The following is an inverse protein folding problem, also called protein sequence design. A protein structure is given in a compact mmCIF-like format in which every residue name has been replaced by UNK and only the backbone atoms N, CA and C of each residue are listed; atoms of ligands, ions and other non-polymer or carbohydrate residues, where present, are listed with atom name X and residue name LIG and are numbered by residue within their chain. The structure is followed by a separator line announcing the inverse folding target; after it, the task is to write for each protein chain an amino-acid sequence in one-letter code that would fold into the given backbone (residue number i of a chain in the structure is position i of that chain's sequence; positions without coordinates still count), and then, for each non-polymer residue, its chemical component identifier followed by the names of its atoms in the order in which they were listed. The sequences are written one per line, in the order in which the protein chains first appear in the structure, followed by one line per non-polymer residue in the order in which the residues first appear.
data_IF_977625987006
#
_entry.id   IF_977625987006
#
_cell.length_a   1.000
_cell.length_b   1.000
_cell.length_c   1.000
_cell.angle_alpha   90.00
_cell.angle_beta   90.00
_cell.angle_gamma   90.00
#
_symmetry.space_group_name_H-M   'P 1'
#
loop_
_entity.id
_entity.type
_entity.pdbx_description
1 polymer ?
#
# COMPACT_ATOMS: atom_id res chain seq x y z
N UNK A 1 0.27 19.40 -20.14
CA UNK A 1 0.93 19.27 -18.64
C UNK A 1 2.85 19.45 -18.35
N UNK A 2 3.05 18.46 -18.38
CA UNK A 2 4.69 18.67 -18.31
C UNK A 2 4.72 19.87 -18.90
N UNK A 3 5.14 19.93 -20.28
CA UNK A 3 5.57 20.94 -21.49
C UNK A 3 5.28 22.35 -20.93
N UNK A 4 3.76 22.65 -19.91
CA UNK A 4 3.48 23.67 -19.61
C UNK A 4 3.77 23.80 -17.74
N UNK A 5 3.92 22.96 -17.10
CA UNK A 5 4.57 23.31 -15.14
C UNK A 5 6.62 23.57 -16.58
N UNK A 6 6.85 22.75 -16.94
CA UNK A 6 8.20 23.54 -17.39
C UNK A 6 8.45 24.42 -18.03
N UNK A 7 7.27 25.40 -18.59
CA UNK A 7 6.96 26.59 -19.23
C UNK A 7 6.70 27.34 -18.04
N UNK A 8 6.10 27.34 -17.04
CA UNK A 8 5.89 28.04 -15.60
C UNK A 8 6.88 28.19 -14.82
N UNK A 9 7.58 27.20 -14.99
CA UNK A 9 8.77 27.30 -13.70
C UNK A 9 9.98 27.90 -14.71
N UNK A 10 9.92 28.46 -15.88
CA UNK A 10 10.82 29.47 -16.68
C UNK A 10 10.64 30.75 -16.54
N UNK A 11 9.14 30.65 -16.15
CA UNK A 11 8.58 32.20 -16.59
C UNK A 11 8.30 32.89 -15.39
N UNK A 12 8.34 34.34 -15.44
CA UNK A 12 9.23 35.46 -14.23
C UNK A 12 8.43 35.62 -13.35
N UNK A 13 7.54 34.66 -13.67
CA UNK A 13 6.09 34.50 -12.41
C UNK A 13 5.90 33.21 -11.93
N UNK A 14 6.54 32.67 -11.22
CA UNK A 14 6.42 31.23 -10.63
C UNK A 14 5.84 31.46 -9.97
N UNK A 15 4.40 30.49 -10.20
CA UNK A 15 3.64 30.29 -9.05
C UNK A 15 3.84 28.82 -8.10
N UNK A 16 4.75 28.63 -7.25
CA UNK A 16 4.34 27.80 -5.92
C UNK A 16 2.96 27.05 -5.68
N UNK A 17 1.86 27.74 -5.41
CA UNK A 17 1.03 27.07 -4.88
C UNK A 17 0.40 26.15 -6.42
N UNK A 18 0.57 26.58 -7.83
CA UNK A 18 0.03 26.12 -8.38
C UNK A 18 0.78 24.57 -9.13
N UNK A 19 2.17 24.16 -8.31
CA UNK A 19 2.41 23.14 -8.35
C UNK A 19 2.50 22.49 -7.37
N UNK A 20 2.25 23.07 -6.52
CA UNK A 20 1.67 22.12 -5.47
C UNK A 20 0.63 21.78 -5.48
N UNK A 21 -0.57 21.94 -5.83
CA UNK A 21 -1.54 21.45 -6.63
C UNK A 21 -1.98 20.12 -7.02
N UNK A 22 -0.94 20.46 -8.30
CA UNK A 22 -0.87 19.74 -9.40
C UNK A 22 0.09 18.62 -9.17
N UNK A 23 1.31 18.70 -8.29
CA UNK A 23 2.23 17.76 -8.41
C UNK A 23 1.89 16.27 -8.32
N UNK A 24 0.70 15.82 -7.77
CA UNK A 24 0.38 14.21 -7.27
C UNK A 24 -0.07 14.17 -8.90
N UNK A 25 -0.83 14.82 -9.19
CA UNK A 25 -1.48 14.55 -10.65
C UNK A 25 -0.60 14.84 -11.62
N UNK A 26 0.97 15.00 -11.31
CA UNK A 26 1.96 15.16 -12.32
C UNK A 26 2.38 13.61 -12.22
N UNK A 27 2.45 13.33 -10.88
CA UNK A 27 3.58 12.11 -10.47
C UNK A 27 2.93 10.64 -10.80
N UNK A 28 0.92 10.92 -10.61
CA UNK A 28 0.44 10.24 -11.27
C UNK A 28 0.38 9.75 -12.43
N UNK A 29 0.64 10.63 -13.76
CA UNK A 29 0.91 10.29 -15.09
C UNK A 29 2.41 10.20 -14.99
N UNK A 30 3.79 10.81 -14.48
CA UNK A 30 4.90 10.48 -14.89
C UNK A 30 5.73 11.02 -13.81
N UNK A 31 5.86 9.91 -12.53
CA UNK A 31 7.11 10.57 -11.28
C UNK A 31 8.15 10.98 -11.30
N UNK A 32 8.87 10.79 -12.55
CA UNK A 32 10.33 11.25 -13.07
C UNK A 32 9.84 12.23 -13.27
N UNK A 33 8.93 13.01 -14.16
CA UNK A 33 8.90 14.28 -15.08
C UNK A 33 8.32 14.79 -13.37
N UNK A 34 7.68 14.77 -12.81
CA UNK A 34 7.14 14.99 -11.25
C UNK A 34 8.62 15.20 -10.45
N UNK A 35 9.33 14.90 -10.23
CA UNK A 35 10.65 14.78 -9.87
C UNK A 35 11.80 16.02 -10.23
N UNK A 36 11.56 15.77 -11.90
CA UNK A 36 12.53 17.11 -11.72
C UNK A 36 11.92 18.70 -11.76
N UNK A 37 10.76 18.34 -11.95
CA UNK A 37 9.72 19.76 -11.92
C UNK A 37 10.21 20.35 -10.58
N UNK A 38 9.53 19.09 -9.24
CA UNK A 38 9.92 19.99 -8.13
C UNK A 38 11.37 20.38 -7.10
N UNK A 39 12.23 19.61 -8.02
CA UNK A 39 13.49 19.80 -7.80
C UNK A 39 13.80 21.23 -8.24
N UNK A 40 13.88 21.44 -9.59
CA UNK A 40 13.69 22.58 -10.16
C UNK A 40 13.03 23.70 -9.56
N UNK A 41 11.71 23.65 -9.08
CA UNK A 41 10.96 24.43 -8.27
C UNK A 41 11.32 24.72 -6.69
N UNK A 42 11.78 24.05 -6.13
CA UNK A 42 12.80 23.84 -5.07
C UNK A 42 14.15 24.82 -5.03
N UNK A 43 14.69 24.56 -5.88
CA UNK A 43 16.08 25.27 -6.22
C UNK A 43 15.62 26.80 -6.16
N UNK A 44 14.63 27.14 -7.03
CA UNK A 44 14.31 28.24 -7.37
C UNK A 44 13.56 29.09 -6.74
N UNK A 45 12.70 28.69 -5.51
CA UNK A 45 12.14 29.47 -5.08
C UNK A 45 12.28 29.51 -3.13
N UNK A 46 12.76 27.96 -2.75
CA UNK A 46 13.20 27.80 -1.80
C UNK A 46 11.77 27.44 -0.84
N UNK A 47 10.49 27.72 -1.34
CA UNK A 47 9.44 27.31 -0.77
C UNK A 47 9.34 26.22 0.23
N UNK A 48 8.91 26.05 1.34
CA UNK A 48 8.88 24.77 2.23
C UNK A 48 7.69 24.21 1.61
N UNK A 49 6.64 24.16 1.43
CA UNK A 49 5.34 23.61 0.63
C UNK A 49 6.26 22.64 -0.35
N UNK A 50 6.82 22.93 -1.07
CA UNK A 50 7.64 22.65 -2.08
C UNK A 50 8.20 21.88 -2.06
N UNK A 51 9.01 22.05 -1.00
CA UNK A 51 10.24 21.00 -0.57
C UNK A 51 9.61 20.04 0.32
N UNK A 52 8.57 20.28 1.26
CA UNK A 52 7.76 19.10 1.46
C UNK A 52 6.89 18.12 0.56
N UNK A 53 6.44 18.84 -0.70
CA UNK A 53 6.07 17.67 -1.93
C UNK A 53 6.84 16.99 -2.68
N UNK A 54 8.49 17.62 -2.51
CA UNK A 54 9.94 16.70 -2.91
C UNK A 54 10.20 15.51 -1.66
N UNK A 55 9.96 15.65 -0.63
CA UNK A 55 10.17 14.77 0.24
C UNK A 55 8.99 13.79 0.08
N UNK A 56 7.83 13.89 -0.01
CA UNK A 56 6.87 13.37 -0.17
C UNK A 56 7.20 12.49 -1.39
N UNK A 57 6.89 13.01 -2.21
CA UNK A 57 7.77 12.29 -3.71
C UNK A 57 8.84 11.54 -3.69
N UNK A 58 9.71 11.49 -2.74
CA UNK A 58 10.70 10.71 -2.71
C UNK A 58 10.45 9.35 -2.21
N UNK A 59 10.00 9.72 -0.85
CA UNK A 59 9.30 8.42 -0.27
C UNK A 59 7.87 7.92 -0.89
N UNK A 60 7.55 8.47 -1.61
CA UNK A 60 6.71 7.49 -2.79
C UNK A 60 7.35 7.06 -3.33
N UNK A 61 8.42 7.21 -3.99
CA UNK A 61 9.64 6.67 -4.78
C UNK A 61 10.32 5.45 -4.21
N UNK A 62 10.48 5.37 -3.12
CA UNK A 62 11.29 4.70 -1.97
C UNK A 62 12.75 5.23 -2.44
N UNK A 63 12.80 6.35 -2.68
CA UNK A 63 14.53 7.32 -3.15
C UNK A 63 14.89 7.77 -1.09
N UNK A 64 15.24 7.13 -0.40
CA UNK A 64 15.19 7.58 1.14
C UNK A 64 16.35 8.13 1.10
N UNK A 65 17.67 8.45 0.17
CA UNK A 65 18.70 9.23 0.37
C UNK A 65 17.94 10.89 0.32
N UNK A 66 17.27 10.80 -1.37
CA UNK A 66 16.73 12.08 -1.85
C UNK A 66 15.82 12.84 -0.61
N UNK A 67 14.95 11.76 -0.36
CA UNK A 67 13.70 12.39 0.94
C UNK A 67 14.83 13.07 1.95
N UNK A 68 15.87 12.28 2.50
CA UNK A 68 16.31 13.10 4.04
C UNK A 68 17.21 14.01 3.58
N UNK A 69 17.85 14.38 2.36
CA UNK A 69 18.24 15.67 1.86
C UNK A 69 17.76 17.22 2.13
N UNK A 70 16.30 16.69 1.73
CA UNK A 70 15.14 17.54 2.13
C UNK A 70 14.76 17.70 2.98
N UNK A 71 14.17 16.73 3.57
CA UNK A 71 14.03 16.14 5.22
C UNK A 71 14.68 17.04 6.23
N UNK A 72 16.01 17.30 5.94
CA UNK A 72 17.14 18.18 6.79
C UNK A 72 16.70 19.87 6.89
N UNK A 73 16.37 20.02 5.56
CA UNK A 73 16.22 21.51 5.74
C UNK A 73 14.46 21.98 6.07
N UNK A 74 13.40 20.98 6.28
CA UNK A 74 12.45 21.23 6.86
C UNK A 74 12.08 21.47 8.32
N UNK A 75 11.47 22.70 8.51
CA UNK A 75 11.01 23.41 9.96
C UNK A 75 10.44 21.92 10.96
N UNK A 76 10.46 22.28 11.88
CA UNK A 76 10.33 20.79 13.21
C UNK A 76 8.21 21.15 13.03
N UNK A 77 7.92 19.81 12.92
CA UNK A 77 6.81 20.39 13.32
C UNK A 77 5.97 18.50 12.80
N UNK A 78 5.01 18.08 13.69
CA UNK A 78 4.33 16.41 13.20
C UNK A 78 4.63 16.24 12.09
N UNK A 79 3.93 16.92 10.76
CA UNK A 79 4.52 16.92 9.22
C UNK A 79 5.79 16.11 9.19
N UNK A 80 6.63 17.10 10.03
CA UNK A 80 8.27 16.54 9.47
C UNK A 80 8.45 15.03 10.29
N UNK A 81 8.13 14.89 11.41
CA UNK A 81 7.97 13.65 12.06
C UNK A 81 7.54 12.83 11.35
N UNK A 82 6.43 12.94 10.70
CA UNK A 82 5.51 11.89 9.82
C UNK A 82 6.29 11.16 8.85
N UNK A 83 7.23 12.06 8.12
CA UNK A 83 8.25 11.98 6.97
C UNK A 83 9.46 11.05 7.47
N UNK A 84 10.16 11.78 8.95
CA UNK A 84 11.03 10.93 9.29
C UNK A 84 10.68 9.15 9.58
N UNK A 85 9.10 9.42 10.10
CA UNK A 85 8.85 8.02 10.62
C UNK A 85 9.08 6.80 8.93
N UNK A 86 8.49 7.21 7.95
CA UNK A 86 8.82 6.89 7.07
C UNK A 86 9.89 6.36 6.65
N UNK A 87 10.59 7.36 6.77
CA UNK A 87 12.22 6.94 6.77
C UNK A 87 12.92 6.41 6.85
N UNK A 88 12.20 6.04 8.10
CA UNK A 88 13.34 5.30 9.45
C UNK A 88 12.27 3.66 8.95
N UNK A 89 11.44 3.06 8.53
CA UNK A 89 10.74 2.65 7.73
C UNK A 89 11.72 1.72 6.54
N UNK A 90 11.94 2.70 5.78
CA UNK A 90 12.86 2.53 4.31
C UNK A 90 14.04 2.06 4.61
N UNK A 91 14.47 2.38 5.64
CA UNK A 91 15.76 1.62 6.53
C UNK A 91 15.88 0.68 7.20
N UNK A 92 14.11 0.22 7.36
CA UNK A 92 14.16 -1.21 8.35
C UNK A 92 14.13 -0.70 9.92
N UNK A 93 14.37 0.29 10.31
CA UNK A 93 14.14 0.95 11.69
C UNK A 93 12.94 1.42 12.08
N UNK A 94 11.77 0.08 12.33
CA UNK A 94 10.31 0.21 12.90
C UNK A 94 10.38 0.83 14.36
N UNK A 95 11.18 0.62 14.93
CA UNK A 95 11.37 1.00 16.15
C UNK A 95 11.06 2.47 16.59
N UNK A 96 12.30 3.14 15.28
CA UNK A 96 12.08 4.63 15.31
C UNK A 96 11.26 5.04 14.60
N UNK A 97 11.00 4.67 13.33
CA UNK A 97 9.20 5.07 13.02
C UNK A 97 8.06 4.87 13.84
N UNK A 98 7.80 4.05 14.40
CA UNK A 98 6.73 3.55 15.91
C UNK A 98 6.45 5.28 16.43
N UNK A 99 7.89 5.33 17.25
CA UNK A 99 7.90 6.76 18.15
C UNK A 99 7.55 8.22 17.43
N UNK A 100 8.21 8.20 16.14
CA UNK A 100 8.06 9.28 15.91
C UNK A 100 6.71 9.62 15.22
N UNK A 101 5.96 8.70 14.68
CA UNK A 101 4.75 8.90 14.45
C UNK A 101 3.60 8.83 15.74
N UNK A 102 3.84 8.31 16.68
CA UNK A 102 3.14 7.97 17.85
C UNK A 102 3.61 9.93 18.82
N UNK A 103 4.69 10.42 18.46
CA UNK A 103 5.19 11.73 18.55
C UNK A 103 4.56 13.00 17.64
N UNK A 104 4.48 12.35 16.59
CA UNK A 104 3.11 13.07 15.79
C UNK A 104 1.64 13.33 16.21
N UNK A 105 1.41 12.23 16.32
CA UNK A 105 -0.05 12.31 16.90
C UNK A 105 -0.79 13.06 17.65
N UNK A 106 0.56 13.47 18.61
CA UNK A 106 0.38 14.47 19.93
C UNK A 106 -0.12 15.97 19.65
N UNK A 107 0.27 16.29 18.24
CA UNK A 107 0.17 17.52 17.85
C UNK A 107 -0.65 17.97 16.31
N UNK A 108 -1.03 16.59 16.13
CA UNK A 108 -1.51 16.44 14.84
C UNK A 108 -2.96 17.61 15.11
N UNK A 109 -3.89 17.87 14.13
CA UNK A 109 -5.07 18.50 13.77
C UNK A 109 -6.10 17.34 13.99
N UNK A 110 -7.07 17.42 14.73
CA UNK A 110 -8.15 16.16 14.98
C UNK A 110 -8.15 15.11 13.53
N UNK A 111 -8.72 15.84 12.31
CA UNK A 111 -9.15 15.30 11.40
C UNK A 111 -7.71 14.34 10.69
N UNK A 112 -6.27 14.95 10.67
CA UNK A 112 -5.30 14.41 10.34
C UNK A 112 -4.86 13.52 11.16
N UNK A 113 -4.94 13.85 12.54
CA UNK A 113 -4.52 12.58 13.33
C UNK A 113 -5.79 10.74 13.52
N UNK A 114 -6.79 11.46 12.73
CA UNK A 114 -7.53 10.41 12.20
C UNK A 114 -7.11 9.80 10.88
N UNK A 115 -6.57 10.50 9.82
CA UNK A 115 -6.31 10.40 8.82
C UNK A 115 -4.92 9.28 8.87
N UNK A 116 -4.52 9.35 9.59
CA UNK A 116 -2.87 8.97 10.14
C UNK A 116 -3.05 8.16 10.97
N UNK A 117 -4.37 7.65 11.98
CA UNK A 117 -4.16 6.47 12.74
C UNK A 117 -4.57 5.13 11.44
N UNK A 118 -5.54 5.75 10.43
CA UNK A 118 -5.90 4.78 9.45
C UNK A 118 -4.92 4.40 8.58
N UNK A 119 -4.19 5.52 8.18
CA UNK A 119 -3.26 4.91 7.74
C UNK A 119 -2.00 4.23 8.14
N UNK A 120 -1.89 3.87 9.71
CA UNK A 120 -1.11 3.32 10.27
C UNK A 120 -1.93 1.78 10.41
N UNK A 121 -2.86 1.74 10.64
CA UNK A 121 -3.69 0.31 10.55
C UNK A 121 -3.45 -0.18 9.07
N UNK A 122 -3.71 0.16 7.98
CA UNK A 122 -3.54 -0.06 6.88
C UNK A 122 -2.28 -0.74 6.58
N UNK A 123 -1.13 -0.01 6.88
CA UNK A 123 0.52 -0.36 6.63
C UNK A 123 0.59 -1.03 7.12
N UNK A 124 0.06 -1.41 8.99
CA UNK A 124 0.32 -2.54 9.73
C UNK A 124 -0.03 -3.78 9.04
N UNK A 125 -0.94 -3.49 8.71
CA UNK A 125 -1.90 -4.66 7.60
C UNK A 125 -0.79 -5.20 6.48
N UNK A 126 -0.50 -4.49 6.08
CA UNK A 126 0.47 -4.73 4.47
C UNK A 126 1.94 -5.34 4.80
N UNK A 127 2.18 -4.93 6.21
CA UNK A 127 3.50 -4.93 6.37
C UNK A 127 3.45 -6.86 6.75
N UNK A 128 3.57 -7.68 5.88
CA UNK A 128 3.61 -8.92 6.35
C UNK A 128 3.41 -9.58 4.93
N UNK A 129 4.29 -10.78 5.05
CA UNK A 129 3.86 -11.77 3.95
C UNK A 129 2.53 -12.15 3.23
N UNK A 130 2.63 -12.58 2.49
CA UNK A 130 0.85 -13.52 1.87
C UNK A 130 1.02 -14.03 2.75
N UNK A 131 -0.12 -14.60 3.06
CA UNK A 131 -0.31 -15.87 3.44
C UNK A 131 -1.96 -15.62 5.24
N UNK A 132 -2.29 -16.45 5.82
CA UNK A 132 -2.95 -15.81 7.22
C UNK A 132 -2.72 -14.75 7.91
N UNK A 133 -3.57 -14.38 8.49
CA UNK A 133 -3.17 -12.96 9.20
C UNK A 133 -2.38 -13.22 10.27
N UNK A 134 -1.97 -12.86 11.34
CA UNK A 134 -1.32 -13.52 12.59
C UNK A 134 -2.29 -12.63 13.58
N UNK A 135 -3.06 -13.71 14.65
CA UNK A 135 -3.85 -13.52 15.45
C UNK A 135 -3.63 -12.41 16.12
N UNK A 136 -2.41 -12.59 16.80
CA UNK A 136 -2.15 -11.30 17.79
C UNK A 136 -2.11 -10.06 16.98
N UNK A 137 -1.51 -9.78 15.82
CA UNK A 137 -1.48 -8.50 15.27
C UNK A 137 -3.15 -8.45 14.47
N UNK A 138 -4.18 -9.04 14.03
CA UNK A 138 -5.14 -9.23 13.83
C UNK A 138 -5.97 -8.60 15.28
N UNK A 139 -5.68 -8.63 16.86
CA UNK A 139 -6.41 -8.23 17.59
C UNK A 139 -6.03 -7.17 17.79
N UNK A 140 -4.72 -6.88 17.74
CA UNK A 140 -4.31 -5.21 17.39
C UNK A 140 -4.51 -4.27 16.93
N UNK A 141 -4.71 -4.95 15.82
CA UNK A 141 -5.43 -4.28 14.47
C UNK A 141 -6.87 -3.91 15.00
N UNK A 142 -7.60 -4.86 15.23
CA UNK A 142 -9.18 -4.58 15.79
C UNK A 142 -9.47 -4.09 17.21
N UNK A 143 -8.41 -4.24 18.34
CA UNK A 143 -8.41 -2.91 19.39
C UNK A 143 -7.95 -1.10 18.63
N UNK A 144 -7.09 -1.62 17.49
CA UNK A 144 -6.88 -0.20 16.87
C UNK A 144 -8.15 0.50 16.31
N UNK A 145 -8.81 -0.43 15.20
CA UNK A 145 -10.14 0.22 15.07
C UNK A 145 -10.85 0.87 15.86
N UNK A 146 -10.88 -0.04 16.98
CA UNK A 146 -12.20 0.31 17.94
C UNK A 146 -12.18 1.47 18.86
N UNK A 147 -10.88 2.18 19.14
CA UNK A 147 -10.21 3.38 19.69
C UNK A 147 -10.51 4.61 18.76
N UNK A 148 -11.06 4.47 17.32
CA UNK A 148 -10.95 5.78 16.37
C UNK A 148 -12.84 6.20 16.45
N UNK A 149 -12.11 7.41 17.50
CA UNK A 149 -13.97 7.86 17.00
C UNK A 149 -14.06 8.71 16.05
N UNK A 150 -14.78 8.65 15.35
CA UNK A 150 -15.00 9.81 14.05
C UNK A 150 -16.34 11.07 14.29
N UNK A 151 -16.89 11.51 15.55
CA UNK A 151 -17.90 12.12 15.84
C UNK A 151 -17.43 13.50 15.18
N UNK A 152 -15.98 13.92 15.43
CA UNK A 152 -15.44 14.99 15.65
C UNK A 152 -15.22 15.45 13.97
N UNK A 153 -15.12 14.59 12.76
CA UNK A 153 -15.26 14.85 11.20
C UNK A 153 -16.28 15.28 11.00
N UNK A 154 -15.85 16.08 9.97
CA UNK A 154 -17.01 16.51 8.84
C UNK A 154 -17.88 15.03 8.24
N UNK A 155 -18.77 15.46 7.45
CA UNK A 155 -19.69 14.44 6.93
C UNK A 155 -18.81 13.94 5.72
N UNK A 156 -18.24 14.34 4.79
CA UNK A 156 -17.35 14.04 3.77
C UNK A 156 -15.94 13.58 4.45
N UNK A 157 -15.55 13.68 5.26
CA UNK A 157 -14.33 12.98 5.90
C UNK A 157 -15.11 12.26 6.98
N UNK A 158 -15.79 11.44 7.45
CA UNK A 158 -16.53 10.50 8.24
C UNK A 158 -16.41 9.49 7.30
N UNK A 159 -17.67 9.80 5.98
CA UNK A 159 -18.01 8.60 5.06
C UNK A 159 -16.62 7.96 4.68
N UNK A 160 -15.87 9.02 4.08
CA UNK A 160 -14.34 7.78 3.49
C UNK A 160 -13.87 7.67 5.03
N UNK A 161 -13.48 8.05 5.99
CA UNK A 161 -13.29 7.12 6.87
C UNK A 161 -13.76 5.82 7.45
N UNK A 162 -14.85 6.22 7.40
CA UNK A 162 -16.29 4.77 7.44
C UNK A 162 -16.04 3.68 6.62
N UNK A 163 -15.63 4.13 5.78
CA UNK A 163 -15.59 3.37 4.07
C UNK A 163 -14.13 2.78 4.48
N UNK A 164 -13.35 3.35 4.43
CA UNK A 164 -11.92 2.81 4.92
C UNK A 164 -11.81 1.62 6.24
N UNK A 165 -12.38 1.93 7.15
CA UNK A 165 -12.24 1.32 8.13
C UNK A 165 -12.73 0.02 8.27
N UNK A 166 -14.56 0.14 7.39
CA UNK A 166 -14.98 -1.25 6.88
C UNK A 166 -14.25 -2.15 5.88
N UNK A 167 -13.27 -1.38 5.16
CA UNK A 167 -12.60 -2.39 3.81
C UNK A 167 -11.29 -3.07 5.12
N UNK A 168 -10.85 -2.37 5.63
CA UNK A 168 -10.16 -2.87 6.77
C UNK A 168 -10.88 -3.92 7.93
N UNK A 169 -11.73 -3.80 8.49
CA UNK A 169 -12.73 -4.85 9.17
C UNK A 169 -12.76 -6.31 8.19
N UNK A 170 -13.08 -5.79 6.90
CA UNK A 170 -13.84 -6.58 5.96
C UNK A 170 -12.24 -7.95 5.75
N UNK A 171 -11.71 -6.96 5.42
CA UNK A 171 -9.94 -7.62 5.33
C UNK A 171 -9.43 -8.70 6.33
N UNK A 172 -9.40 -8.04 7.40
CA UNK A 172 -9.28 -8.56 8.84
C UNK A 172 -10.26 -9.95 8.77
N UNK A 173 -11.36 -9.82 8.99
CA UNK A 173 -12.08 -10.75 9.42
C UNK A 173 -11.97 -11.94 8.13
N UNK A 174 -11.40 -11.47 6.86
CA UNK A 174 -11.36 -12.54 6.10
C UNK A 174 -10.32 -13.70 5.90
N UNK A 175 -9.05 -12.65 6.51
CA UNK A 175 -7.93 -14.06 7.13
C UNK A 175 -7.81 -14.34 8.56
N UNK A 176 -8.87 -13.68 9.24
CA UNK A 176 -8.84 -14.65 10.61
C UNK A 176 -10.16 -15.86 10.29
N UNK A 177 -11.03 -15.82 9.35
CA UNK A 177 -11.70 -16.42 9.43
C UNK A 177 -13.44 -16.58 10.03
N UNK A 178 -13.54 -15.25 10.45
CA UNK A 178 -14.67 -14.60 11.04
C UNK A 178 -15.51 -14.14 9.90
N UNK A 179 -15.86 -15.38 9.99
CA UNK A 179 -17.27 -14.91 8.37
C UNK A 179 -18.55 -13.56 9.12
N UNK A 180 -18.87 -14.06 10.34
CA UNK A 180 -19.70 -13.17 11.01
C UNK A 180 -19.28 -11.90 10.53
N UNK A 181 -17.93 -11.41 11.08
CA UNK A 181 -17.31 -9.73 10.59
C UNK A 181 -17.44 -9.57 9.49
N UNK A 182 -17.17 -10.51 8.68
CA UNK A 182 -16.85 -10.40 7.31
C UNK A 182 -18.15 -9.95 6.33
N UNK A 183 -18.92 -10.54 6.73
CA UNK A 183 -20.50 -10.27 6.09
C UNK A 183 -20.75 -9.11 6.58
N UNK A 184 -20.91 -8.32 7.92
CA UNK A 184 -21.14 -7.26 8.57
C UNK A 184 -20.34 -6.09 7.57
N UNK A 185 -19.21 -6.56 7.54
CA UNK A 185 -18.67 -5.21 7.42
C UNK A 185 -18.57 -4.90 5.58
N UNK A 186 -18.70 -6.21 5.10
CA UNK A 186 -19.26 -6.15 3.57
C UNK A 186 -20.48 -5.57 3.30
N UNK A 187 -21.57 -5.44 3.97
CA UNK A 187 -23.20 -4.88 3.89
C UNK A 187 -23.18 -3.26 4.37
N UNK A 188 -21.71 -3.07 5.10
CA UNK A 188 -21.54 -1.47 5.90
C UNK A 188 -21.13 -1.24 4.34
N UNK A 189 -19.83 -1.95 3.74
CA UNK A 189 -19.60 -1.07 2.32
C UNK A 189 -20.34 -1.25 1.55
N UNK A 190 -21.33 -2.08 1.13
CA UNK A 190 -22.13 -2.14 0.34
C UNK A 190 -23.32 -0.59 0.81
N UNK A 191 -23.83 -0.39 1.71
CA UNK A 191 -24.26 0.94 2.41
C UNK A 191 -23.62 2.00 1.28
N UNK A 192 -22.17 2.11 1.62
CA UNK A 192 -21.47 3.31 1.24
C UNK A 192 -21.13 3.67 -0.18
N UNK A 193 -21.07 2.12 -0.91
CA UNK A 193 -20.59 2.23 -2.75
C UNK A 193 -21.87 1.96 -3.23
N UNK A 194 -23.24 1.63 -2.72
CA UNK A 194 -23.99 1.14 -3.72
C UNK A 194 -24.01 -0.47 -3.96
N UNK A 195 -24.88 -0.53 -4.35
CA UNK A 195 -25.15 -2.36 -4.64
C UNK A 195 -24.57 -3.15 -5.98
N UNK A 196 -24.62 -1.80 -6.54
CA UNK A 196 -23.89 -2.44 -7.79
C UNK A 196 -22.52 -2.22 -8.19
N UNK A 197 -21.71 -1.40 -7.01
CA UNK A 197 -20.36 -1.27 -7.33
C UNK A 197 -19.54 -1.71 -7.68
N UNK A 198 -18.69 -1.98 -9.16
CA UNK A 198 -17.91 -3.40 -8.77
C UNK A 198 -16.77 -3.35 -8.29
N UNK A 199 -16.52 -2.90 -7.13
CA UNK A 199 -15.27 -3.03 -6.20
C UNK A 199 -16.16 -3.98 -5.63
N UNK A 200 -17.43 -4.66 -4.93
CA UNK A 200 -17.86 -5.29 -4.64
C UNK A 200 -18.11 -7.17 -4.97
N UNK A 201 -18.10 -7.12 -6.15
CA UNK A 201 -17.64 -8.40 -6.97
C UNK A 201 -16.22 -8.88 -6.39
N UNK A 202 -15.16 -8.10 -6.80
CA UNK A 202 -13.93 -8.32 -6.14
C UNK A 202 -13.87 -9.14 -4.69
N UNK A 203 -14.65 -8.28 -3.89
CA UNK A 203 -14.98 -8.43 -2.28
C UNK A 203 -15.44 -9.49 -1.87
N UNK A 204 -16.54 -10.19 -2.72
CA UNK A 204 -17.47 -11.64 -2.76
C UNK A 204 -16.29 -12.39 -3.28
N UNK A 205 -15.82 -12.41 -3.97
CA UNK A 205 -14.92 -13.44 -4.83
C UNK A 205 -13.60 -13.84 -4.10
N UNK A 206 -13.04 -12.68 -3.40
CA UNK A 206 -11.94 -13.13 -2.03
C UNK A 206 -12.68 -13.67 -1.32
N UNK A 207 -13.74 -13.68 -0.67
CA UNK A 207 -14.69 -14.11 0.55
C UNK A 207 -14.70 -15.71 -0.17
N UNK A 208 -15.50 -15.76 -0.76
CA UNK A 208 -15.22 -17.61 -1.83
C UNK A 208 -13.87 -17.64 -1.95
N UNK A 209 -12.99 -17.30 -2.31
CA UNK A 209 -11.67 -17.89 -2.31
C UNK A 209 -11.26 -17.93 -0.72
N UNK A 210 -11.69 -17.47 0.59
CA UNK A 210 -11.08 -17.63 2.01
C UNK A 210 -11.92 -19.08 2.75
N UNK A 211 -12.65 -19.62 1.54
CA UNK A 211 -13.79 -21.00 1.78
C UNK A 211 -13.21 -22.09 1.89
N UNK A 212 -12.24 -23.43 2.08
CA UNK A 212 -11.40 -23.68 1.88
C UNK A 212 -11.81 -25.06 2.83
N UNK A 213 -11.29 -26.36 2.03
CA UNK A 213 -11.63 -27.51 2.59
C UNK A 213 -10.10 -28.09 2.68
N UNK A 214 -9.54 -28.25 3.54
CA UNK A 214 -7.93 -28.87 3.32
C UNK A 214 -6.80 -27.78 2.59
N UNK A 215 -6.96 -26.08 3.18
CA UNK A 215 -6.08 -25.35 2.44
C UNK A 215 -6.66 -25.19 1.11
N UNK A 216 -7.61 -25.58 0.50
CA UNK A 216 -7.90 -25.05 -0.67
C UNK A 216 -9.22 -24.88 -1.07
N UNK A 217 -9.73 -23.93 -1.88
CA UNK A 217 -10.49 -23.51 -2.21
C UNK A 217 -11.75 -24.21 -3.02
N UNK A 218 -13.01 -24.01 -3.32
CA UNK A 218 -14.11 -24.66 -3.78
C UNK A 218 -13.35 -24.54 -5.92
N UNK A 219 -13.43 -25.12 -6.90
CA UNK A 219 -13.71 -25.46 -7.74
C UNK A 219 -14.17 -24.35 -8.43
N UNK A 220 -15.43 -24.08 -7.98
CA UNK A 220 -16.39 -22.60 -8.08
C UNK A 220 -15.86 -21.31 -8.52
N UNK A 221 -14.74 -21.56 -6.98
CA UNK A 221 -14.23 -20.05 -6.70
C UNK A 221 -12.96 -19.81 -7.14
N UNK A 222 -12.70 -20.91 -7.74
CA UNK A 222 -10.53 -20.53 -8.40
C UNK A 222 -11.17 -20.12 -10.08
N UNK A 223 -12.36 -21.08 -10.21
CA UNK A 223 -12.91 -20.43 -11.45
C UNK A 223 -13.63 -19.40 -11.84
N UNK A 224 -14.39 -18.74 -10.43
CA UNK A 224 -15.07 -17.38 -10.53
C UNK A 224 -13.59 -16.73 -10.72
N UNK A 225 -12.43 -16.54 -10.18
CA UNK A 225 -11.67 -15.63 -10.04
C UNK A 225 -10.68 -15.98 -11.55
N UNK A 226 -10.43 -17.28 -12.27
CA UNK A 226 -10.22 -16.62 -13.28
C UNK A 226 -10.88 -16.07 -14.29
N UNK A 227 -12.09 -16.68 -14.20
CA UNK A 227 -13.25 -15.55 -15.23
C UNK A 227 -13.21 -13.59 -14.92
N UNK A 228 -13.00 -13.79 -13.79
CA UNK A 228 -12.45 -12.19 -13.27
C UNK A 228 -11.54 -11.64 -13.73
N UNK A 229 -9.84 -12.60 -13.77
CA UNK A 229 -8.67 -12.03 -14.06
C UNK A 229 -8.77 -11.88 -15.53
N UNK A 230 -9.29 -12.63 -16.36
CA UNK A 230 -9.34 -12.75 -18.01
C UNK A 230 -10.34 -11.12 -18.43
N UNK A 231 -11.11 -10.48 -17.75
CA UNK A 231 -12.33 -9.80 -17.58
C UNK A 231 -11.25 -8.27 -17.22
N UNK A 232 -10.39 -8.87 -16.19
CA UNK A 232 -9.98 -7.43 -15.23
C UNK A 232 -8.87 -6.72 -16.24
N UNK A 233 -9.16 -5.36 -16.35
CA UNK A 233 -8.12 -4.38 -17.35
C UNK A 233 -7.24 -3.57 -15.86
N UNK A 234 -7.49 -3.54 -14.35
CA UNK A 234 -7.07 -2.80 -13.70
C UNK A 234 -5.79 -3.56 -13.30
N UNK A 235 -4.59 -3.17 -13.52
CA UNK A 235 -3.32 -4.03 -13.39
C UNK A 235 -3.28 -4.29 -11.41
N UNK A 236 -4.14 -3.23 -10.64
CA UNK A 236 -4.11 -3.58 -9.13
C UNK A 236 -4.87 -4.55 -8.54
N UNK A 237 -5.75 -4.77 -9.04
CA UNK A 237 -7.20 -5.45 -8.58
C UNK A 237 -6.85 -7.12 -9.72
N UNK A 238 -6.02 -7.10 -10.61
CA UNK A 238 -5.57 -8.10 -10.84
C UNK A 238 -4.06 -8.71 -10.33
N UNK A 239 -3.43 -8.16 -10.14
CA UNK A 239 -2.22 -8.45 -9.30
C UNK A 239 -2.61 -9.30 -7.44
N UNK A 240 -3.55 -8.29 -7.37
CA UNK A 240 -4.24 -8.39 -5.78
C UNK A 240 -4.85 -10.16 -6.02
N UNK A 241 -5.83 -10.21 -6.87
CA UNK A 241 -6.76 -11.50 -7.26
C UNK A 241 -5.73 -12.54 -7.89
N UNK A 242 -4.41 -12.30 -8.36
CA UNK A 242 -3.89 -13.52 -8.66
C UNK A 242 -3.13 -14.06 -7.16
N UNK A 243 -3.04 -12.83 -6.09
CA UNK A 243 -2.03 -13.10 -5.26
C UNK A 243 -3.36 -14.32 -4.12
N UNK A 244 -4.29 -13.41 -4.27
CA UNK A 244 -5.64 -13.94 -3.33
C UNK A 244 -6.07 -15.83 -4.03
N UNK A 245 -5.55 -15.81 -5.52
CA UNK A 245 -6.23 -17.00 -5.52
C UNK A 245 -4.90 -18.28 -5.34
N UNK A 246 -3.85 -17.18 -5.84
CA UNK A 246 -2.63 -18.39 -5.59
C UNK A 246 -2.47 -18.75 -4.04
N UNK A 247 -2.77 -18.21 -2.58
CA UNK A 247 -2.85 -18.55 -1.54
C UNK A 247 -4.49 -19.97 -1.34
N UNK A 248 -4.66 -19.73 -2.36
CA UNK A 248 -6.15 -20.47 -2.34
C UNK A 248 -6.33 -21.79 -2.78
N UNK A 249 -4.95 -22.15 -3.82
CA UNK A 249 -5.35 -23.41 -4.83
C UNK A 249 -4.26 -23.97 -4.22
N UNK A 250 -3.40 -23.98 -2.88
CA UNK A 250 -2.53 -24.73 -1.99
C UNK A 250 -1.34 -24.77 -2.85
N UNK A 251 -0.50 -26.12 -2.87
CA UNK A 251 0.93 -26.13 -3.01
C UNK A 251 0.93 -26.28 -4.43
N UNK A 252 0.20 -26.95 -5.83
CA UNK A 252 -0.61 -27.41 -6.84
C UNK A 252 -1.21 -26.25 -7.48
N UNK A 253 -0.57 -24.96 -7.47
CA UNK A 253 -1.23 -23.99 -8.56
C UNK A 253 -1.25 -24.34 -9.94
N UNK A 254 -2.66 -24.38 -10.14
CA UNK A 254 -2.99 -24.78 -11.43
C UNK A 254 -1.91 -23.66 -13.06
N UNK A 255 -1.91 -24.14 -14.37
CA UNK A 255 -0.78 -23.88 -15.12
C UNK A 255 -1.52 -22.15 -15.74
N UNK A 256 -2.55 -22.10 -15.58
CA UNK A 256 -3.19 -20.61 -15.86
C UNK A 256 -2.57 -19.87 -15.07
N UNK A 257 -2.82 -19.58 -13.81
CA UNK A 257 -2.53 -18.99 -12.68
C UNK A 257 -1.20 -18.87 -12.44
N UNK A 258 -0.40 -20.30 -12.83
CA UNK A 258 1.32 -19.64 -12.66
C UNK A 258 1.78 -18.87 -14.27
N UNK A 259 1.16 -19.19 -15.10
CA UNK A 259 1.32 -18.26 -16.44
C UNK A 259 0.85 -16.49 -16.64
N UNK A 260 -0.13 -16.35 -15.64
CA UNK A 260 -0.87 -14.75 -15.51
C UNK A 260 0.32 -14.46 -14.77
N UNK A 261 0.66 -15.40 -13.21
CA UNK A 261 1.75 -14.09 -12.53
C UNK A 261 2.81 -14.33 -13.23
N UNK A 262 3.32 -15.07 -14.03
CA UNK A 262 4.80 -14.84 -14.82
C UNK A 262 4.85 -13.42 -15.63
N UNK A 263 3.40 -13.45 -16.45
CA UNK A 263 3.10 -12.20 -17.28
C UNK A 263 3.34 -10.96 -16.39
N UNK A 264 2.53 -10.82 -15.47
CA UNK A 264 2.54 -9.54 -14.43
C UNK A 264 3.83 -9.55 -13.92
N UNK A 265 4.68 -10.64 -13.53
CA UNK A 265 6.27 -10.10 -12.49
C UNK A 265 7.14 -9.46 -14.14
N UNK A 266 6.60 -10.16 -15.22
CA UNK A 266 7.94 -9.14 -16.36
C UNK A 266 7.24 -8.08 -17.04
N UNK A 267 5.60 -7.68 -16.39
CA UNK A 267 5.54 -6.32 -17.09
C UNK A 267 6.05 -4.90 -16.34
N UNK A 268 5.13 -3.97 -16.69
CA UNK A 268 6.00 -2.86 -16.52
C UNK A 268 5.35 -2.64 -15.21
N UNK A 269 5.50 -2.59 -13.93
CA UNK A 269 4.60 -1.79 -12.88
C UNK A 269 5.19 -0.50 -12.77
N UNK A 270 4.01 0.07 -11.71
CA UNK A 270 4.21 1.70 -11.64
C UNK A 270 4.72 1.97 -10.20
N UNK A 271 6.12 1.48 -10.20
CA UNK A 271 7.13 0.94 -8.65
C UNK A 271 7.53 2.40 -7.89
N UNK A 272 6.90 3.73 -9.03
CA UNK A 272 6.91 5.31 -8.33
C UNK A 272 5.93 4.65 -7.93
N UNK A 273 4.77 4.43 -7.35
CA UNK A 273 3.32 4.42 -6.28
C UNK A 273 3.87 3.16 -5.08
N UNK A 274 3.89 3.55 -4.14
CA UNK A 274 3.80 2.77 -2.77
C UNK A 274 3.36 1.60 -2.94
N UNK A 275 1.64 1.83 -3.11
CA UNK A 275 1.22 0.34 -3.44
C UNK A 275 1.06 -0.92 -4.58
N UNK A 276 2.23 0.04 -5.51
CA UNK A 276 2.70 -0.94 -6.92
C UNK A 276 3.94 -1.68 -6.53
N UNK A 277 5.01 -0.60 -5.27
CA UNK A 277 5.76 -1.28 -4.30
C UNK A 277 5.19 -2.89 -4.15
N UNK A 278 4.94 -2.01 -2.83
CA UNK A 278 4.32 -3.64 -2.46
C UNK A 278 4.14 -4.76 -3.27
N UNK A 279 2.95 -5.07 -4.11
CA UNK A 279 2.65 -6.02 -4.90
C UNK A 279 3.90 -6.50 -5.68
N UNK A 280 4.85 -5.50 -6.42
CA UNK A 280 5.78 -5.88 -6.71
C UNK A 280 6.75 -6.72 -5.68
N UNK A 281 7.16 -6.06 -4.81
CA UNK A 281 7.63 -7.23 -3.84
C UNK A 281 7.02 -8.51 -3.48
N UNK A 282 5.64 -8.39 -3.63
CA UNK A 282 4.92 -9.92 -3.24
C UNK A 282 4.95 -10.57 -4.54
N UNK A 283 4.95 -10.38 -5.93
CA UNK A 283 4.74 -10.85 -7.14
C UNK A 283 6.55 -11.67 -6.71
N UNK A 284 7.61 -10.92 -6.54
CA UNK A 284 9.04 -11.74 -6.01
C UNK A 284 8.80 -12.76 -5.03
N UNK A 285 7.89 -12.10 -4.13
CA UNK A 285 8.30 -13.55 -3.13
C UNK A 285 7.14 -14.77 -3.48
N UNK A 286 5.95 -14.26 -4.30
CA UNK A 286 5.55 -15.79 -5.65
C UNK A 286 6.41 -16.46 -6.15
N UNK A 287 7.10 -15.50 -6.87
CA UNK A 287 8.40 -16.00 -8.05
C UNK A 287 9.24 -17.33 -7.21
N UNK A 288 9.65 -16.29 -6.03
CA UNK A 288 10.19 -17.69 -4.99
C UNK A 288 9.59 -18.80 -4.88
N UNK A 289 8.20 -18.72 -4.78
CA UNK A 289 7.44 -20.42 -4.12
C UNK A 289 7.32 -20.85 -5.29
N UNK A 290 6.87 -20.11 -6.63
CA UNK A 290 6.82 -21.05 -7.35
C UNK A 290 7.59 -21.68 -7.93
N UNK A 291 9.00 -21.23 -8.04
CA UNK A 291 10.00 -21.43 -8.55
C UNK A 291 10.94 -21.96 -7.68
N UNK A 292 11.17 -22.63 -7.03
CA UNK A 292 11.72 -23.21 -5.95
C UNK A 292 13.40 -23.04 -5.86
N UNK A 293 14.11 -23.41 -7.61
CA UNK A 293 15.45 -23.78 -8.08
C UNK A 293 15.73 -22.28 -7.94
N UNK A 294 15.49 -21.03 -7.94
CA UNK A 294 15.58 -19.79 -8.00
C UNK A 294 15.00 -18.75 -6.58
N UNK A 295 15.00 -19.61 -5.95
CA UNK A 295 14.22 -19.15 -4.98
C UNK A 295 15.28 -18.03 -3.74
N UNK A 296 16.32 -18.08 -3.45
CA UNK A 296 17.20 -17.49 -2.80
C UNK A 296 17.25 -15.72 -3.78
N UNK A 297 17.35 -16.30 -5.01
CA UNK A 297 17.47 -15.51 -5.83
C UNK A 297 16.33 -14.08 -5.82
N UNK A 298 14.82 -14.57 -6.05
CA UNK A 298 13.92 -14.43 -5.90
C UNK A 298 13.21 -13.60 -4.93
N UNK A 299 13.77 -14.47 -3.54
CA UNK A 299 13.47 -13.49 -2.10
C UNK A 299 14.30 -12.82 -1.70
N UNK A 300 15.91 -12.65 -2.34
CA UNK A 300 16.76 -11.33 -1.13
C UNK A 300 15.76 -10.24 -2.91
N UNK A 301 15.47 -10.28 -3.56
CA UNK A 301 15.00 -9.18 -4.42
C UNK A 301 13.51 -8.80 -4.17
N UNK A 302 12.64 -9.72 -3.59
CA UNK A 302 11.62 -9.59 -2.87
C UNK A 302 11.66 -8.59 -1.43
N UNK A 303 12.55 -9.02 -0.43
CA UNK A 303 13.53 -8.31 1.01
C UNK A 303 13.48 -6.95 0.93
N UNK A 304 14.56 -6.77 -0.97
CA UNK A 304 15.25 -5.45 -1.16
C UNK A 304 14.08 -4.12 -1.48
N UNK A 305 12.81 -5.39 -2.20
CA UNK A 305 11.26 -4.22 -2.80
C UNK A 305 10.36 -4.09 -1.27
N UNK A 306 10.17 -4.85 -0.47
CA UNK A 306 9.66 -4.90 0.76
C UNK A 306 10.02 -3.86 1.55
N UNK A 307 11.92 -3.92 1.88
CA UNK A 307 12.13 -2.33 2.66
C UNK A 307 11.65 -0.91 1.66
N UNK A 308 11.86 -0.85 0.67
CA UNK A 308 11.59 0.08 -0.20
C UNK A 308 9.85 0.40 -0.38
N UNK A 309 9.31 -0.53 0.01
CA UNK A 309 7.87 -0.33 0.50
C UNK A 309 7.20 0.05 1.40
N UNK A 310 8.38 0.42 2.37
CA UNK A 310 8.12 0.57 3.86
C UNK A 310 7.58 -0.19 4.51
N UNK A 311 7.82 -2.10 3.94
CA UNK A 311 7.10 -3.22 4.65
C UNK A 311 8.49 -3.81 5.36
N UNK A 312 9.00 -3.33 6.45
CA UNK A 312 10.02 -3.71 7.30
C UNK A 312 9.62 -4.92 7.68
N UNK A 313 8.76 -5.14 8.50
CA UNK A 313 8.29 -6.99 9.00
C UNK A 313 8.23 -8.00 8.27
N UNK A 314 7.74 -7.49 6.76
CA UNK A 314 7.62 -8.29 5.93
C UNK A 314 9.07 -8.67 5.19
N UNK A 315 9.86 -8.06 5.36
CA UNK A 315 11.18 -8.06 4.71
C UNK A 315 11.87 -8.85 5.44
N UNK A 316 12.08 -8.50 7.26
CA UNK A 316 12.37 -9.29 8.08
C UNK A 316 12.25 -10.57 8.85
N UNK A 317 10.39 -10.87 8.10
CA UNK A 317 9.95 -12.47 8.03
C UNK A 317 10.50 -13.09 7.08
N UNK A 318 10.94 -12.43 6.28
CA UNK A 318 11.32 -13.24 4.15
C UNK A 318 12.73 -13.41 4.64
N UNK A 319 13.19 -12.53 5.36
CA UNK A 319 15.05 -13.20 5.73
C UNK A 319 14.79 -14.21 6.50
N UNK A 320 13.98 -13.85 7.58
CA UNK A 320 14.51 -15.21 8.51
C UNK A 320 13.54 -16.68 7.99
N UNK A 321 12.75 -16.61 7.48
CA UNK A 321 12.71 -17.98 6.23
C UNK A 321 13.71 -18.27 5.34
N UNK A 322 14.47 -17.15 4.88
CA UNK A 322 15.53 -17.65 3.97
C UNK A 322 16.49 -18.20 5.19
N UNK A 323 17.13 -18.08 5.70
CA UNK A 323 18.11 -18.22 6.80
C UNK A 323 17.75 -19.55 7.14
N UNK A 324 16.57 -19.85 7.47
CA UNK A 324 15.87 -21.20 8.42
C UNK A 324 15.97 -21.91 6.85
N UNK A 325 16.00 -21.53 5.77
CA UNK A 325 15.61 -22.76 4.89
C UNK A 325 17.02 -23.15 4.01
N UNK A 326 18.60 -22.89 4.66
CA UNK A 326 19.87 -22.82 4.67
C UNK A 326 20.38 -23.41 5.43
#
# INVERSE_FOLDING_TARGET
MQIEAHHRLNSSEFDSEWLSDRLQQIANFDSAAAAVLIEDAVERSGDEVLREGAVDLALERGEGRIAESHLGELSDGPAKKLRQARLARIRGDSQTANQLEEEALEHLPVAEKIRQKIKSIVRRYDDRLPGKLDPQLANELSESISKISLSQLSDSDRATATLSLNLMKHAIALQTGDISQSAQARGEIESSLGSDHPSLTSLDLKASLTIRTNGIATSDAIESSRIFLENCDDQLQRISMIHTTLEAVGNEPPSWLIDLHKREVSAEIRDDLAIFRRLSAQLWYWRGVLEPHNRLSHWQESIHRFRAAECSDAARELLDRLTQSV
#
